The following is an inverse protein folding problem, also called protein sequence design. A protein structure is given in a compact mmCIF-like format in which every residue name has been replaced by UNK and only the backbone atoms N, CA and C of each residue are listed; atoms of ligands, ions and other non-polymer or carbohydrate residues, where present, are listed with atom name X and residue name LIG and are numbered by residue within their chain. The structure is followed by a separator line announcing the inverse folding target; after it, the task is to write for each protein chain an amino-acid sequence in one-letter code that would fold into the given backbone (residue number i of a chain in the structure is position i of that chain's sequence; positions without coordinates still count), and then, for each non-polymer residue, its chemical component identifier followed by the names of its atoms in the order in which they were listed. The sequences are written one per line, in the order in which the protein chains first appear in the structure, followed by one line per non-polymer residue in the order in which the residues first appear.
data_IF_004135327064
#
_entry.id   IF_004135327064
#
_cell.length_a   1.000
_cell.length_b   1.000
_cell.length_c   1.000
_cell.angle_alpha   90.00
_cell.angle_beta   90.00
_cell.angle_gamma   90.00
#
_symmetry.space_group_name_H-M   'P 1'
#
loop_
_entity.id
_entity.type
_entity.pdbx_description
1 polymer ?
#
# COMPACT_ATOMS: atom_id res chain seq x y z
N UNK A 1 -60.29 4.75 24.93
CA UNK A 1 -59.30 5.09 24.28
C UNK A 1 -59.31 3.55 23.89
N UNK A 2 -58.88 3.34 22.36
CA UNK A 2 -58.49 1.88 22.54
C UNK A 2 -57.20 1.77 22.01
N UNK A 3 -56.16 1.51 22.81
CA UNK A 3 -55.24 0.94 22.32
C UNK A 3 -54.98 -0.21 21.28
N UNK A 4 -54.48 0.08 20.06
CA UNK A 4 -53.90 -0.77 19.07
C UNK A 4 -52.44 -1.65 19.67
N UNK A 5 -52.60 -3.11 20.14
CA UNK A 5 -51.63 -3.33 20.65
C UNK A 5 -51.16 -3.95 18.79
N UNK A 6 -50.01 -3.32 18.33
CA UNK A 6 -49.14 -3.86 17.44
C UNK A 6 -48.60 -5.43 17.44
N UNK A 7 -48.75 -5.71 16.69
CA UNK A 7 -48.40 -7.57 16.98
C UNK A 7 -46.92 -7.32 16.37
N UNK A 8 -45.60 -7.15 17.43
CA UNK A 8 -44.18 -7.18 17.10
C UNK A 8 -44.06 -8.86 16.14
N UNK A 9 -44.11 -8.77 14.97
CA UNK A 9 -43.60 -9.89 14.26
C UNK A 9 -41.90 -10.29 14.71
N UNK A 10 -41.29 -11.22 15.65
CA UNK A 10 -40.30 -11.55 15.90
C UNK A 10 -39.66 -12.50 14.76
N UNK A 11 -38.12 -12.07 14.23
CA UNK A 11 -37.47 -13.01 13.76
C UNK A 11 -37.41 -14.42 14.33
N UNK A 12 -37.36 -15.17 13.58
CA UNK A 12 -37.06 -16.82 14.04
C UNK A 12 -35.72 -17.05 14.11
N UNK A 13 -35.61 -17.68 15.26
CA UNK A 13 -34.13 -18.26 15.76
C UNK A 13 -33.58 -19.03 14.58
N UNK A 14 -34.41 -19.81 13.76
CA UNK A 14 -33.61 -20.33 12.64
C UNK A 14 -33.69 -19.64 11.21
N UNK A 15 -34.31 -18.53 10.86
CA UNK A 15 -33.91 -17.35 10.08
C UNK A 15 -32.79 -17.06 10.10
N UNK A 16 -32.25 -16.60 11.54
CA UNK A 16 -31.25 -15.66 11.76
C UNK A 16 -29.41 -16.87 11.57
N UNK A 17 -29.75 -17.94 12.24
CA UNK A 17 -29.02 -19.34 11.56
C UNK A 17 -28.60 -19.19 10.84
N UNK A 18 -30.02 -19.10 9.12
CA UNK A 18 -29.29 -19.17 8.05
C UNK A 18 -28.59 -18.42 7.48
N UNK A 19 -29.46 -17.26 7.89
CA UNK A 19 -28.52 -15.95 7.94
C UNK A 19 -26.75 -15.52 8.14
N UNK A 20 -26.71 -15.85 9.42
CA UNK A 20 -25.17 -15.97 10.17
C UNK A 20 -24.48 -17.10 9.28
N UNK A 21 -25.04 -18.09 8.75
CA UNK A 21 -24.37 -19.43 8.12
C UNK A 21 -24.12 -19.04 7.15
N UNK A 22 -24.63 -18.10 5.78
CA UNK A 22 -23.99 -17.73 4.85
C UNK A 22 -23.06 -16.55 4.64
N UNK A 23 -23.63 -15.74 5.58
CA UNK A 23 -22.48 -14.70 6.28
C UNK A 23 -20.95 -15.04 6.12
N UNK A 24 -21.01 -16.38 6.80
CA UNK A 24 -19.56 -17.00 7.16
C UNK A 24 -19.14 -17.44 6.44
N UNK A 25 -19.69 -17.94 4.91
CA UNK A 25 -19.26 -18.69 3.91
C UNK A 25 -18.94 -17.49 3.10
N UNK A 26 -19.45 -16.40 3.14
CA UNK A 26 -18.88 -15.26 2.01
C UNK A 26 -17.48 -14.72 3.11
N UNK A 27 -17.26 -14.93 3.91
CA UNK A 27 -16.29 -13.80 4.98
C UNK A 27 -15.05 -15.06 4.52
N UNK A 28 -15.45 -16.74 4.61
CA UNK A 28 -14.33 -17.63 4.46
C UNK A 28 -13.35 -17.48 3.23
N UNK A 29 -14.16 -16.93 2.05
CA UNK A 29 -13.77 -16.66 0.85
C UNK A 29 -13.37 -14.70 0.49
N UNK A 30 -13.95 -14.46 1.16
CA UNK A 30 -13.56 -12.72 0.69
C UNK A 30 -12.58 -12.38 1.64
N UNK A 31 -11.95 -12.59 2.96
CA UNK A 31 -11.17 -12.30 3.65
C UNK A 31 -9.13 -12.19 3.16
N UNK A 32 -9.32 -13.65 2.53
CA UNK A 32 -7.85 -14.49 2.00
C UNK A 32 -7.70 -13.37 0.68
N UNK A 33 -8.78 -13.22 0.00
CA UNK A 33 -8.61 -12.57 -1.48
C UNK A 33 -8.25 -10.59 -1.06
N UNK A 34 -9.21 -10.52 -0.19
CA UNK A 34 -8.70 -8.87 0.26
C UNK A 34 -7.44 -8.78 0.83
N UNK A 35 -6.86 -9.85 1.83
CA UNK A 35 -5.55 -9.61 2.29
C UNK A 35 -4.32 -9.80 1.53
N UNK A 36 -4.88 -10.40 0.17
CA UNK A 36 -3.94 -10.64 -0.90
C UNK A 36 -4.13 -8.82 -2.30
N UNK A 37 -5.14 -8.77 -2.13
CA UNK A 37 -5.15 -7.51 -2.75
C UNK A 37 -4.77 -5.97 -2.25
N UNK A 38 -4.96 -6.02 -0.80
CA UNK A 38 -4.23 -5.20 -0.05
C UNK A 38 -2.61 -5.44 -0.16
N UNK A 39 -1.97 -6.05 -0.20
CA UNK A 39 -0.75 -6.62 0.13
C UNK A 39 -0.42 -5.74 -1.47
N UNK A 40 -1.03 -6.85 -2.46
CA UNK A 40 -0.27 -6.35 -3.67
C UNK A 40 0.18 -4.98 -3.89
N UNK A 41 -1.46 -4.19 -3.62
CA UNK A 41 -1.74 -2.71 -3.81
C UNK A 41 -0.28 -2.13 -3.35
N UNK A 42 -0.05 -2.78 -2.10
CA UNK A 42 1.19 -1.91 -1.08
C UNK A 42 2.42 -2.23 -1.53
N UNK A 43 3.04 -3.44 -2.59
CA UNK A 43 3.85 -3.51 -3.02
C UNK A 43 3.87 -2.44 -4.53
N UNK A 44 3.10 -2.17 -5.10
CA UNK A 44 2.75 -1.55 -6.51
C UNK A 44 3.27 0.04 -5.78
N UNK A 45 2.61 0.28 -4.62
CA UNK A 45 2.67 1.61 -4.45
C UNK A 45 4.14 1.74 -4.01
N UNK A 46 4.50 0.90 -3.42
CA UNK A 46 6.15 1.26 -2.84
C UNK A 46 7.16 1.18 -4.22
N UNK A 47 7.02 0.37 -4.85
CA UNK A 47 7.47 0.61 -6.19
C UNK A 47 7.24 1.77 -6.93
N UNK A 48 5.83 2.01 -7.22
CA UNK A 48 5.60 3.56 -7.66
C UNK A 48 6.83 5.16 -7.04
N UNK A 49 7.09 4.64 -5.77
CA UNK A 49 7.34 5.40 -4.71
C UNK A 49 8.97 5.00 -5.43
N UNK A 50 9.45 4.14 -5.09
CA UNK A 50 10.83 3.90 -5.43
C UNK A 50 10.89 4.45 -7.07
N UNK A 51 10.38 4.37 -8.20
CA UNK A 51 10.53 4.81 -9.22
C UNK A 51 10.02 7.20 -9.44
N UNK A 52 9.79 7.16 -8.42
CA UNK A 52 9.52 8.84 -8.30
C UNK A 52 10.71 9.15 -7.61
N UNK A 53 11.24 8.03 -6.30
CA UNK A 53 12.91 8.94 -6.00
C UNK A 53 13.78 8.54 -7.01
N UNK A 54 14.21 7.42 -7.69
CA UNK A 54 14.95 7.19 -8.96
C UNK A 54 14.72 8.82 -9.91
N UNK A 55 13.74 8.97 -10.08
CA UNK A 55 13.22 10.19 -11.40
C UNK A 55 13.62 11.91 -10.05
N UNK A 56 13.76 11.97 -9.25
CA UNK A 56 13.86 12.83 -8.62
C UNK A 56 15.35 12.99 -8.95
N UNK A 57 16.37 11.20 -7.92
CA UNK A 57 17.52 11.77 -8.39
C UNK A 57 18.13 12.00 -9.63
N UNK A 58 17.76 11.80 -10.82
CA UNK A 58 18.17 12.37 -12.13
C UNK A 58 17.83 13.49 -12.09
N UNK A 59 16.43 14.01 -11.72
CA UNK A 59 16.45 15.55 -12.23
C UNK A 59 17.40 16.05 -11.47
N UNK A 60 17.50 15.88 -9.90
CA UNK A 60 18.45 16.74 -9.37
C UNK A 60 19.84 16.19 -10.13
N UNK A 61 20.41 15.70 -10.30
CA UNK A 61 21.86 15.17 -10.94
C UNK A 61 22.04 16.26 -12.58
N UNK A 62 20.64 16.05 -13.02
CA UNK A 62 20.56 17.30 -14.04
C UNK A 62 20.79 18.82 -13.65
N UNK A 63 19.87 18.91 -12.88
CA UNK A 63 19.95 20.59 -12.38
C UNK A 63 21.30 21.00 -12.08
N UNK A 64 22.33 19.89 -11.18
CA UNK A 64 23.47 20.53 -10.13
C UNK A 64 24.27 20.10 -11.14
N UNK A 65 24.21 19.53 -12.32
CA UNK A 65 25.26 18.80 -13.24
C UNK A 65 26.03 17.99 -12.66
N UNK A 66 25.33 16.89 -11.73
CA UNK A 66 26.45 15.86 -10.83
C UNK A 66 26.20 14.38 -12.03
N UNK A 67 27.17 13.42 -11.75
CA UNK A 67 27.18 12.15 -12.32
C UNK A 67 26.40 11.25 -11.67
N UNK A 68 25.96 10.23 -12.32
CA UNK A 68 25.64 9.35 -12.15
C UNK A 68 26.21 8.44 -10.69
N UNK A 69 27.69 8.80 -9.99
CA UNK A 69 28.16 8.40 -9.22
C UNK A 69 28.01 9.17 -8.04
N UNK A 70 27.20 10.16 -8.03
CA UNK A 70 27.06 11.15 -7.05
C UNK A 70 25.52 10.41 -6.32
N UNK A 71 25.70 11.16 -4.63
CA UNK A 71 24.51 10.82 -3.98
C UNK A 71 23.90 11.52 -3.55
N UNK A 72 22.76 11.67 -3.84
CA UNK A 72 21.95 13.07 -3.53
C UNK A 72 21.77 12.62 -1.65
N UNK A 73 21.26 13.56 -0.61
CA UNK A 73 20.92 13.32 0.27
C UNK A 73 19.16 14.07 0.65
N UNK A 74 18.66 13.07 1.26
CA UNK A 74 17.16 13.40 1.26
C UNK A 74 16.81 14.87 1.42
N UNK A 75 17.20 15.32 2.06
CA UNK A 75 16.63 17.00 1.96
C UNK A 75 17.05 17.79 0.37
N UNK A 76 18.26 16.88 -0.61
CA UNK A 76 18.11 17.39 -2.03
C UNK A 76 17.20 17.34 -2.55
N UNK A 77 16.60 16.06 -2.47
CA UNK A 77 15.25 15.35 -3.46
C UNK A 77 14.36 15.28 -2.57
N UNK A 78 13.97 15.93 -0.99
CA UNK A 78 12.69 15.83 -0.67
C UNK A 78 12.23 17.29 -1.15
N UNK A 79 12.86 17.88 -2.03
CA UNK A 79 12.13 19.47 -2.67
C UNK A 79 11.17 19.41 -3.79
N UNK A 80 11.57 17.63 -4.31
CA UNK A 80 10.38 17.42 -5.39
C UNK A 80 9.11 16.65 -4.81
N UNK A 81 9.31 16.06 -4.13
CA UNK A 81 7.42 16.01 -3.36
C UNK A 81 7.34 16.55 -2.61
N UNK A 82 6.08 16.97 -2.99
CA UNK A 82 5.19 17.82 -2.79
C UNK A 82 4.79 17.67 -0.62
N UNK A 83 4.93 16.22 -0.33
CA UNK A 83 3.74 15.79 1.01
C UNK A 83 5.19 15.90 2.29
N UNK A 84 6.37 16.32 0.75
CA UNK A 84 7.74 15.45 2.38
C UNK A 84 8.20 14.24 1.24
N UNK A 85 9.62 13.33 2.26
CA UNK A 85 9.70 12.11 1.78
C UNK A 85 8.43 10.75 2.40
N UNK A 86 8.56 10.42 1.26
CA UNK A 86 7.22 8.93 1.04
C UNK A 86 7.76 8.06 1.91
N UNK A 87 7.05 7.63 2.87
CA UNK A 87 7.02 6.09 3.54
C UNK A 87 6.74 5.42 2.78
N UNK A 88 7.22 4.17 3.16
CA UNK A 88 7.03 2.64 2.78
C UNK A 88 5.52 2.44 2.79
N UNK A 89 4.73 2.32 2.49
CA UNK A 89 2.74 1.68 2.84
C UNK A 89 2.72 0.29 3.47
N UNK A 90 3.82 -0.53 3.85
CA UNK A 90 3.95 -1.58 4.35
C UNK A 90 5.10 -1.33 5.29
N UNK A 91 5.49 0.10 5.82
CA UNK A 91 6.02 0.15 6.82
C UNK A 91 7.52 0.34 6.82
N UNK A 92 8.48 -0.05 5.66
CA UNK A 92 9.46 0.15 5.11
C UNK A 92 9.94 1.71 5.03
N UNK A 93 11.13 1.64 5.15
CA UNK A 93 12.32 3.08 4.67
C UNK A 93 12.78 3.18 3.40
N UNK A 94 13.12 4.31 2.54
CA UNK A 94 13.17 3.83 1.56
C UNK A 94 15.44 4.39 2.15
N UNK A 95 15.59 3.79 0.97
CA UNK A 95 17.98 4.15 1.19
C UNK A 95 17.89 4.52 -0.39
N UNK A 96 18.18 6.09 -0.26
CA UNK A 96 18.85 6.38 -1.79
C UNK A 96 20.30 6.20 -1.74
N UNK A 97 20.15 5.94 -2.92
CA UNK A 97 21.53 5.11 -3.24
C UNK A 97 21.62 6.23 -4.29
N UNK A 98 22.96 6.28 -5.06
CA UNK A 98 23.97 7.03 -6.00
C UNK A 98 22.71 7.45 -7.50
N UNK A 99 22.81 8.42 -8.15
CA UNK A 99 22.02 8.49 -8.95
C UNK A 99 22.24 7.33 -10.23
N UNK A 100 23.13 7.18 -10.38
CA UNK A 100 23.04 5.75 -11.18
C UNK A 100 22.63 4.12 -10.92
N UNK A 101 22.41 4.29 -9.36
CA UNK A 101 21.84 3.15 -8.70
C UNK A 101 20.32 3.14 -8.00
N UNK A 102 19.98 2.01 -8.77
CA UNK A 102 18.44 2.07 -8.32
C UNK A 102 18.14 2.40 -6.67
N UNK A 103 17.39 3.12 -6.68
CA UNK A 103 16.55 3.15 -4.82
C UNK A 103 16.17 1.84 -4.47
N UNK A 104 16.36 1.58 -2.95
CA UNK A 104 15.99 0.23 -2.40
C UNK A 104 15.08 0.24 -1.53
N UNK A 105 13.70 -0.41 -1.01
CA UNK A 105 13.07 -0.41 0.22
C UNK A 105 13.60 -1.34 0.83
N UNK A 106 13.65 -1.02 2.32
CA UNK A 106 13.82 -2.56 3.52
C UNK A 106 12.99 -3.34 3.32
N UNK A 107 11.80 -3.42 2.75
CA UNK A 107 10.55 -4.47 2.78
C UNK A 107 10.23 -5.02 1.43
N UNK A 108 10.61 -4.82 0.38
CA UNK A 108 10.48 -5.04 -0.82
C UNK A 108 11.66 -4.89 -1.61
N UNK A 109 12.58 -4.60 -2.02
CA UNK A 109 13.92 -4.32 -2.51
C UNK A 109 14.10 -3.09 -3.57
N UNK A 110 14.22 -3.64 -4.60
CA UNK A 110 14.50 -2.19 -5.25
C UNK A 110 13.60 -3.15 -6.55
N UNK A 111 13.51 -2.15 -7.68
CA UNK A 111 12.33 -2.11 -8.25
C UNK A 111 12.51 -2.96 -9.32
N UNK A 112 11.81 -4.45 -9.55
CA UNK A 112 11.77 -4.92 -10.81
C UNK A 112 12.82 -6.25 -9.78
N UNK A 113 13.14 -6.04 -8.55
CA UNK A 113 13.20 -7.55 -7.93
C UNK A 113 12.09 -8.05 -6.87
N UNK A 114 11.00 -8.11 -8.28
CA UNK A 114 9.63 -9.08 -7.45
C UNK A 114 10.25 -10.70 -6.66
N UNK A 115 10.72 -10.31 -5.35
CA UNK A 115 10.50 -11.76 -4.60
C UNK A 115 9.47 -12.32 -4.57
N UNK A 116 9.16 -13.27 -5.92
CA UNK A 116 7.85 -13.66 -6.06
C UNK A 116 8.15 -14.95 -5.71
N UNK A 117 8.12 -15.38 -4.31
CA UNK A 117 8.08 -16.22 -3.56
C UNK A 117 7.02 -16.08 -2.90
N UNK A 118 5.80 -16.92 -3.48
CA UNK A 118 4.48 -17.28 -2.90
C UNK A 118 3.25 -16.22 -2.74
#
# INVERSE_FOLDING_TARGET
MKIKTMRTSGFTLVEVMIVVAIIGLLIAVAVPNFKRSINKSRTIACHTQLQNIDASKMQWSVEEKRSDADVPSESQIGVFFRDGFPVCPAGGSYTIASVGQKATCSVHGTVGEDSTGQ
#
